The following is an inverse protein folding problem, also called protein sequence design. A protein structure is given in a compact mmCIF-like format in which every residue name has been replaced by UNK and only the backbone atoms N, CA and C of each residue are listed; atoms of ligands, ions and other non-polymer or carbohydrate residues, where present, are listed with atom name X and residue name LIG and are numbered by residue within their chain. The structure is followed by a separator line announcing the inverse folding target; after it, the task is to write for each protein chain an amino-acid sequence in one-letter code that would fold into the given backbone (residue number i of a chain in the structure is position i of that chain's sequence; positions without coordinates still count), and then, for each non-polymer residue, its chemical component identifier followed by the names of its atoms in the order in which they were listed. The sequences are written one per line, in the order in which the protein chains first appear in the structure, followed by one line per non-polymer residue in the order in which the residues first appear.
data_IF_532132834499
#
_entry.id   IF_532132834499
#
_cell.length_a   1.000
_cell.length_b   1.000
_cell.length_c   1.000
_cell.angle_alpha   90.00
_cell.angle_beta   90.00
_cell.angle_gamma   90.00
#
_symmetry.space_group_name_H-M   'P 1'
#
loop_
_entity.id
_entity.type
_entity.pdbx_description
1 polymer ?
#
# COMPACT_ATOMS: atom_id res chain seq x y z
N UNK A 1 -13.61 -39.94 -47.34
CA UNK A 1 -14.91 -40.07 -46.98
C UNK A 1 -15.19 -38.92 -45.95
N UNK A 2 -15.91 -38.29 -46.60
CA UNK A 2 -17.18 -37.11 -45.82
C UNK A 2 -17.58 -37.44 -44.32
N UNK A 3 -17.81 -36.39 -43.79
CA UNK A 3 -18.62 -35.29 -44.26
C UNK A 3 -18.32 -34.46 -43.15
N UNK A 4 -18.58 -33.03 -43.54
CA UNK A 4 -18.77 -31.50 -43.18
C UNK A 4 -20.16 -31.28 -42.88
N UNK A 5 -20.45 -30.54 -41.62
CA UNK A 5 -21.59 -30.35 -41.27
C UNK A 5 -21.80 -28.61 -40.54
N UNK A 6 -21.98 -27.59 -41.82
CA UNK A 6 -22.30 -26.87 -41.47
C UNK A 6 -23.39 -26.53 -41.04
N UNK A 7 -23.86 -25.72 -39.92
CA UNK A 7 -25.37 -25.24 -39.26
C UNK A 7 -24.63 -23.60 -39.29
N UNK A 8 -24.70 -22.98 -39.66
CA UNK A 8 -25.75 -21.82 -40.39
C UNK A 8 -26.58 -20.91 -39.05
N UNK A 9 -26.20 -19.55 -39.52
CA UNK A 9 -26.81 -18.52 -39.11
C UNK A 9 -28.55 -18.12 -39.06
N UNK A 10 -28.72 -17.36 -37.47
CA UNK A 10 -30.03 -17.10 -37.77
C UNK A 10 -30.27 -15.74 -36.91
N UNK A 11 -29.92 -14.12 -37.83
CA UNK A 11 -30.21 -13.24 -37.70
C UNK A 11 -31.91 -13.44 -37.09
N UNK A 12 -32.39 -12.42 -35.54
CA UNK A 12 -33.38 -11.65 -35.90
C UNK A 12 -32.98 -9.89 -35.12
N UNK A 13 -33.42 -9.35 -35.95
CA UNK A 13 -33.43 -7.65 -35.88
C UNK A 13 -34.48 -7.21 -34.74
N UNK A 14 -34.59 -6.96 -33.87
CA UNK A 14 -36.23 -6.03 -33.66
C UNK A 14 -36.19 -4.62 -32.90
N UNK A 15 -36.33 -4.17 -34.26
CA UNK A 15 -36.55 -2.63 -34.12
C UNK A 15 -37.76 -2.50 -33.71
N UNK A 16 -38.55 -1.56 -32.51
CA UNK A 16 -39.44 -0.86 -32.75
C UNK A 16 -38.79 0.13 -31.86
N UNK A 17 -39.80 1.16 -32.76
CA UNK A 17 -39.82 2.92 -32.73
C UNK A 17 -40.83 2.73 -32.11
N UNK A 18 -41.24 3.81 -30.95
CA UNK A 18 -42.24 4.33 -30.60
C UNK A 18 -42.05 5.92 -29.86
N UNK A 19 -42.28 6.38 -30.72
CA UNK A 19 -42.59 7.95 -30.93
C UNK A 19 -43.87 8.57 -29.58
N UNK A 20 -44.04 10.14 -29.84
CA UNK A 20 -44.83 10.82 -28.93
C UNK A 20 -45.17 10.84 -27.36
N UNK A 21 -44.75 12.13 -26.67
CA UNK A 21 -45.57 13.48 -27.26
C UNK A 21 -44.86 14.51 -26.61
N UNK A 22 -44.78 15.36 -27.10
CA UNK A 22 -44.61 16.63 -26.19
C UNK A 22 -46.00 17.13 -25.71
N UNK A 23 -46.41 18.42 -24.64
CA UNK A 23 -46.78 18.91 -23.92
C UNK A 23 -45.45 20.14 -23.05
N UNK A 24 -46.10 21.20 -23.38
CA UNK A 24 -45.69 22.31 -22.91
C UNK A 24 -46.65 22.80 -22.51
N UNK A 25 -46.40 23.30 -21.21
CA UNK A 25 -47.41 24.21 -20.01
C UNK A 25 -46.49 25.03 -19.89
N UNK A 26 -46.48 26.25 -19.72
CA UNK A 26 -46.29 27.51 -19.92
C UNK A 26 -47.37 27.94 -18.55
N UNK A 27 -47.04 28.68 -17.42
CA UNK A 27 -47.85 29.23 -16.68
C UNK A 27 -46.87 30.56 -15.87
N UNK A 28 -46.98 31.74 -16.21
CA UNK A 28 -46.97 32.79 -15.56
C UNK A 28 -45.73 33.10 -14.60
N UNK A 29 -45.14 34.49 -14.60
CA UNK A 29 -44.40 35.36 -13.58
C UNK A 29 -45.43 35.97 -12.71
N UNK A 30 -44.62 36.30 -11.42
CA UNK A 30 -45.12 37.06 -10.73
C UNK A 30 -43.81 37.43 -9.90
N UNK A 31 -43.44 38.66 -9.79
CA UNK A 31 -42.45 39.42 -8.68
C UNK A 31 -43.47 40.76 -8.77
N UNK A 32 -42.93 41.51 -7.73
CA UNK A 32 -41.95 41.55 -6.48
C UNK A 32 -42.97 41.83 -4.98
N UNK A 33 -42.88 42.40 -4.21
CA UNK A 33 -41.84 43.14 -3.95
C UNK A 33 -40.58 42.96 -2.57
N UNK A 34 -39.48 43.78 -2.98
CA UNK A 34 -38.57 44.99 -2.49
C UNK A 34 -38.76 44.76 -0.44
N UNK A 35 -37.35 44.62 0.22
CA UNK A 35 -37.15 45.09 1.42
C UNK A 35 -37.39 44.56 2.58
N UNK A 36 -36.00 43.78 3.27
CA UNK A 36 -35.51 44.59 4.58
C UNK A 36 -34.12 43.87 4.63
N UNK A 37 -33.72 45.05 5.25
CA UNK A 37 -31.62 44.78 5.23
C UNK A 37 -31.96 44.08 6.84
N UNK A 38 -31.48 42.70 6.61
CA UNK A 38 -30.63 42.34 7.81
C UNK A 38 -29.21 42.17 7.31
N UNK A 39 -28.82 42.39 8.25
CA UNK A 39 -27.21 42.69 8.40
C UNK A 39 -26.49 41.36 9.11
N UNK A 40 -26.06 40.46 8.05
CA UNK A 40 -25.56 39.49 8.51
C UNK A 40 -23.94 39.62 8.73
N UNK A 41 -23.86 39.17 10.36
CA UNK A 41 -22.08 39.32 10.54
C UNK A 41 -21.59 38.72 9.72
N UNK A 42 -20.28 38.97 9.20
CA UNK A 42 -19.45 38.50 8.31
C UNK A 42 -18.87 37.00 9.01
N UNK A 43 -19.44 36.22 8.24
CA UNK A 43 -18.62 34.61 8.70
C UNK A 43 -17.23 35.15 8.61
N UNK A 44 -16.33 34.83 9.24
CA UNK A 44 -14.59 34.40 8.56
C UNK A 44 -14.46 33.71 7.49
N UNK A 45 -14.08 34.13 6.46
CA UNK A 45 -13.61 33.47 5.35
C UNK A 45 -12.24 32.56 5.82
N UNK A 46 -12.51 30.96 6.03
CA UNK A 46 -11.56 30.11 6.06
C UNK A 46 -10.30 30.22 5.06
N UNK A 47 -9.44 30.86 6.72
CA UNK A 47 -8.07 30.71 6.32
C UNK A 47 -7.54 29.66 5.47
N UNK A 48 -7.01 29.66 3.98
CA UNK A 48 -6.48 28.68 3.72
C UNK A 48 -5.07 28.43 4.02
N UNK A 49 -4.85 27.86 5.33
CA UNK A 49 -3.61 27.27 5.38
C UNK A 49 -3.35 26.46 4.76
N UNK A 50 -2.91 26.81 3.79
CA UNK A 50 -1.50 25.51 2.50
C UNK A 50 -0.54 24.98 3.45
N UNK A 51 -1.26 24.66 4.64
CA UNK A 51 -0.06 23.63 5.23
C UNK A 51 0.32 22.50 3.79
N UNK A 52 1.70 22.99 3.49
CA UNK A 52 2.41 21.94 2.83
C UNK A 52 2.37 20.49 3.75
N UNK A 53 1.33 20.13 3.49
CA UNK A 53 1.31 18.53 4.16
C UNK A 53 2.89 18.24 3.81
N UNK A 54 3.50 17.73 4.45
CA UNK A 54 4.49 17.26 4.58
C UNK A 54 4.14 15.95 4.67
N UNK A 55 4.11 14.80 3.75
CA UNK A 55 3.67 13.64 4.19
C UNK A 55 4.18 13.03 5.27
N UNK A 56 3.70 12.58 6.49
CA UNK A 56 4.79 12.00 7.67
C UNK A 56 5.65 11.13 7.23
N UNK A 57 6.66 11.20 6.81
CA UNK A 57 8.14 10.27 6.29
C UNK A 57 7.69 9.21 7.79
N UNK A 58 7.56 8.14 7.38
CA UNK A 58 7.38 7.24 9.13
C UNK A 58 8.86 6.92 9.33
N UNK A 59 9.21 7.44 10.02
CA UNK A 59 10.83 8.05 10.92
C UNK A 59 11.26 7.34 11.20
N UNK A 60 10.46 6.00 11.13
CA UNK A 60 10.64 4.43 11.82
C UNK A 60 11.12 3.25 11.01
N UNK A 61 10.87 3.94 9.58
CA UNK A 61 11.12 3.06 8.33
C UNK A 61 12.22 2.94 8.12
N UNK A 62 13.00 1.72 8.18
CA UNK A 62 14.17 1.44 7.43
C UNK A 62 14.01 0.78 5.82
N UNK A 63 14.58 1.48 4.68
CA UNK A 63 14.87 0.73 3.73
C UNK A 63 15.19 -1.25 3.93
N UNK A 64 15.16 -1.19 3.05
CA UNK A 64 15.73 -2.58 2.82
C UNK A 64 15.51 -3.38 1.13
N UNK A 65 15.83 -4.41 0.83
CA UNK A 65 16.45 -4.78 -0.57
C UNK A 65 14.98 -5.16 -1.10
N UNK A 66 14.95 -5.10 -2.35
CA UNK A 66 13.58 -4.90 -2.94
C UNK A 66 12.83 -4.10 -2.77
N UNK A 67 12.75 -3.16 -2.50
CA UNK A 67 12.24 -1.87 -2.04
C UNK A 67 12.18 -1.48 -2.99
N UNK A 68 11.17 -0.34 -3.68
CA UNK A 68 10.76 0.38 -4.57
C UNK A 68 10.69 1.80 -4.45
N UNK A 69 11.77 2.33 -4.49
CA UNK A 69 11.81 4.11 -4.08
C UNK A 69 11.37 4.74 -5.26
N UNK A 70 10.82 6.03 -5.10
CA UNK A 70 10.20 6.86 -5.87
C UNK A 70 11.17 8.27 -5.47
N UNK A 71 12.24 8.82 -5.87
CA UNK A 71 12.94 9.78 -5.96
C UNK A 71 12.34 11.17 -6.83
N UNK A 72 12.24 12.21 -6.21
CA UNK A 72 11.80 13.26 -6.92
C UNK A 72 12.84 14.48 -6.56
N UNK A 73 13.34 14.89 -7.47
CA UNK A 73 14.05 16.31 -7.52
C UNK A 73 13.46 17.27 -8.20
N UNK A 74 13.40 18.16 -7.00
CA UNK A 74 12.49 19.47 -7.40
C UNK A 74 13.29 20.24 -8.80
N UNK A 75 12.54 20.54 -9.64
CA UNK A 75 12.92 20.98 -11.09
C UNK A 75 13.40 20.34 -11.76
N UNK A 76 13.71 19.30 -11.45
CA UNK A 76 14.89 17.97 -12.49
C UNK A 76 14.03 16.57 -12.98
N UNK A 77 13.16 16.79 -13.97
CA UNK A 77 12.14 15.03 -14.21
C UNK A 77 13.60 14.44 -14.97
N UNK A 78 14.58 14.74 -14.87
CA UNK A 78 15.58 13.78 -15.59
C UNK A 78 16.03 12.56 -14.28
N UNK A 79 15.90 13.58 -13.64
CA UNK A 79 16.44 12.94 -12.22
C UNK A 79 15.53 11.79 -11.27
N UNK A 80 14.02 12.89 -11.92
CA UNK A 80 13.47 11.57 -10.91
C UNK A 80 12.59 10.31 -11.53
N UNK A 81 12.55 9.33 -10.81
CA UNK A 81 12.23 8.18 -11.08
C UNK A 81 11.83 6.99 -9.94
N UNK A 82 11.48 6.14 -10.24
CA UNK A 82 10.88 4.92 -9.63
C UNK A 82 12.51 4.37 -9.72
N UNK A 83 12.97 3.90 -8.47
CA UNK A 83 14.10 2.44 -8.85
C UNK A 83 14.04 1.75 -7.54
N UNK A 84 14.09 0.14 -7.84
CA UNK A 84 14.08 -0.67 -6.84
C UNK A 84 15.63 -0.69 -6.03
N UNK A 85 15.35 -0.93 -4.90
CA UNK A 85 16.89 -1.26 -3.90
C UNK A 85 17.48 -2.26 -4.03
N UNK A 86 18.56 -2.22 -5.22
CA UNK A 86 19.49 -3.87 -5.52
C UNK A 86 19.58 -4.59 -4.14
N UNK A 87 19.94 -6.03 -4.63
CA UNK A 87 19.96 -6.76 -3.73
C UNK A 87 21.64 -6.70 -2.77
N UNK A 88 22.21 -6.10 -3.90
CA UNK A 88 23.51 -5.19 -2.75
C UNK A 88 23.26 -4.25 -1.94
N UNK A 89 21.83 -3.66 -1.55
CA UNK A 89 21.64 -2.72 -1.05
C UNK A 89 21.35 -1.25 -1.37
N UNK A 90 22.23 -1.20 -2.80
CA UNK A 90 22.28 0.15 -3.44
C UNK A 90 21.27 0.42 -4.40
N UNK A 91 21.60 2.14 -4.54
CA UNK A 91 20.58 2.19 -5.93
C UNK A 91 21.39 3.28 -6.47
N UNK A 92 20.90 3.17 -8.17
CA UNK A 92 21.94 3.78 -8.85
C UNK A 92 21.24 5.17 -9.19
N UNK A 93 21.30 6.52 -9.41
CA UNK A 93 21.01 7.75 -9.92
C UNK A 93 21.67 8.14 -11.02
N UNK A 94 21.32 9.35 -11.80
CA UNK A 94 21.97 10.03 -13.10
C UNK A 94 22.59 10.77 -11.69
N UNK A 95 23.73 11.26 -12.21
CA UNK A 95 24.65 12.36 -11.43
C UNK A 95 25.16 11.70 -10.10
N UNK A 96 24.43 11.72 -9.24
CA UNK A 96 24.85 11.23 -7.92
C UNK A 96 25.74 9.55 -7.89
N UNK A 97 25.67 8.79 -8.73
CA UNK A 97 25.99 7.55 -8.88
C UNK A 97 25.09 6.36 -7.96
N UNK A 98 26.11 5.35 -7.41
CA UNK A 98 25.43 4.59 -6.81
C UNK A 98 25.26 5.03 -5.52
N UNK A 99 24.52 4.68 -4.26
CA UNK A 99 23.78 5.43 -3.09
C UNK A 99 24.03 4.30 -2.28
N UNK A 100 23.95 3.64 -1.15
CA UNK A 100 23.76 3.05 -0.10
C UNK A 100 22.37 3.21 0.37
N UNK A 101 20.92 2.55 0.09
CA UNK A 101 19.94 2.65 0.72
C UNK A 101 19.40 1.55 1.70
N UNK A 102 20.04 0.26 1.66
CA UNK A 102 19.16 -0.48 2.86
C UNK A 102 19.90 0.12 4.01
N UNK A 103 19.12 0.01 5.09
CA UNK A 103 19.57 0.30 6.39
C UNK A 103 19.20 1.51 6.67
N UNK A 104 18.92 2.37 6.08
CA UNK A 104 18.90 3.98 5.82
C UNK A 104 17.27 4.25 5.99
N UNK A 105 16.67 5.72 6.68
CA UNK A 105 15.74 5.87 6.41
C UNK A 105 15.20 6.75 4.87
N UNK A 106 14.30 6.58 4.76
CA UNK A 106 14.54 7.77 3.69
C UNK A 106 14.23 9.10 3.71
N UNK A 107 14.69 9.97 4.53
CA UNK A 107 15.15 11.13 5.35
C UNK A 107 16.51 11.20 5.30
N UNK A 108 17.43 10.05 5.82
CA UNK A 108 18.78 10.19 5.64
C UNK A 108 19.05 10.11 4.09
N UNK A 109 18.49 9.02 3.33
CA UNK A 109 18.74 9.08 2.28
C UNK A 109 18.21 10.45 1.42
N UNK A 110 17.30 11.11 1.27
CA UNK A 110 17.17 12.40 0.83
C UNK A 110 17.81 13.49 1.35
N UNK A 111 19.54 13.12 2.76
CA UNK A 111 19.60 13.98 2.61
C UNK A 111 21.41 13.70 2.26
N UNK A 112 21.41 12.50 1.89
CA UNK A 112 22.94 12.04 1.09
C UNK A 112 22.66 12.40 -0.50
N UNK A 113 21.47 11.97 -0.86
CA UNK A 113 21.42 12.18 -2.32
C UNK A 113 21.40 14.02 -2.57
N UNK A 114 20.94 14.49 -1.66
CA UNK A 114 21.05 16.02 -2.05
C UNK A 114 22.07 16.70 -1.46
N UNK A 115 23.10 16.01 -1.04
CA UNK A 115 24.47 16.67 -0.40
C UNK A 115 25.36 16.10 -1.86
N UNK A 116 24.72 15.09 -2.55
CA UNK A 116 25.77 14.67 -3.76
C UNK A 116 25.57 15.32 -4.62
N UNK A 117 24.26 15.64 -5.06
CA UNK A 117 23.85 17.09 -6.00
C UNK A 117 24.23 18.01 -5.78
N UNK A 118 24.94 18.64 -5.22
CA UNK A 118 25.01 19.73 -4.57
C UNK A 118 26.44 20.45 -5.37
N UNK A 119 26.77 19.31 -5.60
CA UNK A 119 28.00 19.38 -7.15
C UNK A 119 27.38 20.01 -8.33
N UNK A 120 26.58 19.54 -8.87
CA UNK A 120 25.44 19.79 -10.18
C UNK A 120 24.34 20.48 -10.04
N UNK A 121 23.55 20.88 -9.08
CA UNK A 121 22.24 21.28 -8.80
C UNK A 121 22.51 22.66 -7.47
N UNK A 122 22.31 23.83 -7.81
CA UNK A 122 22.42 24.57 -6.61
C UNK A 122 20.88 24.53 -6.02
N UNK A 123 21.20 24.33 -4.68
CA UNK A 123 19.97 23.92 -3.61
C UNK A 123 19.12 22.20 -4.24
N UNK A 124 19.46 21.55 -4.23
CA UNK A 124 18.94 20.53 -4.79
C UNK A 124 17.87 20.14 -3.83
N UNK A 125 16.23 20.44 -3.94
CA UNK A 125 15.65 19.97 -3.02
C UNK A 125 14.78 18.27 -3.23
N UNK A 126 15.22 17.38 -2.47
CA UNK A 126 14.85 15.58 -2.72
C UNK A 126 13.97 15.09 -1.56
N UNK A 127 13.29 14.53 -2.79
CA UNK A 127 12.13 13.58 -1.60
C UNK A 127 12.12 12.66 -2.21
N UNK A 128 12.32 11.43 -1.23
CA UNK A 128 12.24 9.97 -1.29
C UNK A 128 10.76 9.45 -0.90
N UNK A 129 10.18 8.98 -1.43
CA UNK A 129 9.13 8.01 -1.23
C UNK A 129 9.24 6.24 -1.43
N UNK A 130 8.62 5.29 -0.32
CA UNK A 130 9.00 4.44 -0.15
C UNK A 130 7.17 3.83 -1.02
N UNK A 131 7.16 3.58 -2.73
CA UNK A 131 6.15 3.07 -3.30
C UNK A 131 5.74 1.65 -3.11
N UNK A 132 6.96 0.83 -2.69
CA UNK A 132 6.59 -0.57 -2.54
C UNK A 132 7.23 -1.13 -1.05
N UNK A 133 6.97 -1.76 -0.22
CA UNK A 133 7.44 -2.68 0.87
C UNK A 133 7.58 -3.80 0.30
N UNK A 134 9.07 -4.53 0.01
CA UNK A 134 8.90 -5.58 -0.59
C UNK A 134 10.13 -6.25 0.32
N UNK A 135 10.78 -6.05 0.93
CA UNK A 135 11.61 -6.17 2.23
C UNK A 135 11.31 -6.69 3.08
N UNK A 136 9.97 -6.50 3.92
CA UNK A 136 9.25 -6.05 5.31
C UNK A 136 7.67 -7.31 4.84
N UNK A 137 8.38 -8.57 4.76
CA UNK A 137 7.47 -9.47 4.41
C UNK A 137 7.65 -10.57 5.07
N UNK A 138 6.59 -11.18 5.65
CA UNK A 138 6.14 -12.45 6.62
C UNK A 138 5.47 -14.07 5.56
N UNK A 139 5.74 -15.19 5.66
CA UNK A 139 4.93 -16.03 4.62
C UNK A 139 4.20 -16.67 6.04
N UNK A 140 2.96 -17.24 5.23
CA UNK A 140 1.82 -18.05 5.83
C UNK A 140 1.72 -19.21 5.20
N UNK A 141 1.93 -20.24 5.56
CA UNK A 141 2.13 -22.07 4.75
C UNK A 141 1.36 -22.78 6.01
N UNK A 142 0.72 -23.60 5.32
CA UNK A 142 -0.05 -25.01 5.60
C UNK A 142 -1.77 -24.88 5.78
N UNK A 143 -2.36 -25.02 6.36
CA UNK A 143 -4.08 -24.99 6.87
C UNK A 143 -4.58 -23.75 6.99
N UNK A 144 -3.79 -22.30 6.27
CA UNK A 144 -4.89 -21.21 6.52
C UNK A 144 -5.50 -21.49 5.15
N UNK A 145 -6.53 -20.68 5.23
CA UNK A 145 -7.91 -19.62 4.03
C UNK A 145 -7.10 -19.29 2.92
N UNK A 146 -5.55 -18.59 3.07
CA UNK A 146 -5.22 -17.88 2.10
C UNK A 146 -3.38 -17.57 2.71
N UNK A 147 -2.91 -19.33 2.20
CA UNK A 147 -1.13 -19.27 2.34
C UNK A 147 -0.72 -18.36 1.03
N UNK A 148 0.43 -17.62 1.57
CA UNK A 148 1.38 -17.03 1.14
C UNK A 148 2.19 -15.99 1.70
N UNK A 149 2.66 -14.62 1.01
CA UNK A 149 3.91 -14.01 1.54
C UNK A 149 2.41 -13.01 1.56
N UNK A 150 3.04 -12.05 3.08
CA UNK A 150 2.26 -10.98 3.21
C UNK A 150 3.02 -9.57 3.75
N UNK A 151 2.77 -8.54 3.71
CA UNK A 151 3.76 -7.60 3.99
C UNK A 151 3.26 -7.49 5.75
N UNK A 152 4.43 -7.08 6.38
CA UNK A 152 4.51 -6.52 7.76
C UNK A 152 4.08 -5.11 8.12
N UNK A 153 2.68 -5.47 8.46
CA UNK A 153 2.55 -3.81 8.98
C UNK A 153 2.89 -3.61 9.97
N UNK A 154 3.13 -2.35 10.77
CA UNK A 154 4.33 -2.06 12.20
C UNK A 154 3.49 -2.55 13.36
N UNK A 155 2.37 -3.04 13.36
CA UNK A 155 2.25 -3.75 14.85
C UNK A 155 1.71 -5.26 15.01
N UNK A 156 2.10 -5.59 13.11
CA UNK A 156 1.71 -6.83 13.18
C UNK A 156 2.02 -8.46 13.77
N UNK A 157 0.93 -8.56 14.26
CA UNK A 157 1.46 -10.17 15.55
C UNK A 157 1.25 -11.24 14.53
N UNK A 158 1.22 -12.62 15.35
CA UNK A 158 1.08 -13.65 14.75
C UNK A 158 -0.82 -13.80 14.68
N UNK A 159 -1.25 -13.42 15.78
CA UNK A 159 -2.79 -13.36 15.16
C UNK A 159 -3.25 -12.30 14.22
N UNK A 160 -2.29 -11.47 13.82
CA UNK A 160 -3.01 -10.54 12.75
C UNK A 160 -2.45 -11.25 11.74
N UNK A 161 -1.35 -11.71 11.26
CA UNK A 161 -1.41 -12.37 10.64
C UNK A 161 -2.26 -13.59 9.78
N UNK A 162 -2.51 -14.51 10.92
CA UNK A 162 -4.31 -15.52 10.62
C UNK A 162 -5.06 -14.87 10.35
N UNK A 163 -5.51 -14.06 11.08
CA UNK A 163 -6.56 -12.87 10.47
C UNK A 163 -5.97 -12.51 8.98
N UNK A 164 -5.31 -11.70 8.79
CA UNK A 164 -4.94 -11.56 7.02
C UNK A 164 -5.27 -12.65 6.41
N UNK A 165 -4.38 -13.61 6.44
CA UNK A 165 -4.54 -15.02 5.71
C UNK A 165 -5.70 -15.25 5.94
N UNK A 166 -7.07 -15.06 6.41
CA UNK A 166 -8.56 -15.30 6.13
C UNK A 166 -8.80 -16.70 7.21
N UNK A 167 -7.81 -16.64 8.27
CA UNK A 167 -8.16 -17.80 9.18
C UNK A 167 -7.55 -19.05 8.93
N UNK A 168 -8.47 -20.07 9.74
CA UNK A 168 -7.75 -21.38 9.54
C UNK A 168 -8.75 -22.47 8.60
N UNK A 169 -8.39 -23.13 7.83
CA UNK A 169 -9.13 -24.26 7.31
C UNK A 169 -9.40 -25.02 7.96
N UNK A 170 -10.47 -26.41 7.48
CA UNK A 170 -11.01 -27.28 8.10
C UNK A 170 -9.53 -28.11 8.34
N UNK A 171 -9.75 -28.77 9.77
CA UNK A 171 -8.51 -29.61 10.15
C UNK A 171 -7.21 -29.16 10.83
N UNK A 172 -6.63 -27.49 10.83
CA UNK A 172 -5.69 -26.96 10.86
C UNK A 172 -5.46 -27.57 12.72
N UNK A 173 -4.36 -27.81 12.89
CA UNK A 173 -3.99 -27.97 14.41
C UNK A 173 -3.72 -26.99 14.97
N UNK A 174 -4.42 -26.15 15.27
CA UNK A 174 -4.45 -24.67 15.96
C UNK A 174 -3.45 -24.57 17.29
N UNK A 175 -3.16 -26.07 18.16
CA UNK A 175 -2.18 -25.89 19.23
C UNK A 175 -1.22 -26.30 18.48
N UNK A 176 -0.58 -26.31 17.48
CA UNK A 176 0.76 -26.82 17.37
C UNK A 176 1.51 -26.26 15.76
N UNK A 177 1.09 -25.04 15.53
CA UNK A 177 1.59 -23.63 14.74
C UNK A 177 2.84 -23.66 15.32
N UNK A 178 3.58 -22.73 14.53
CA UNK A 178 5.29 -22.39 14.67
C UNK A 178 5.41 -21.42 13.70
N UNK A 179 6.69 -20.77 14.56
CA UNK A 179 6.94 -19.69 13.58
C UNK A 179 8.54 -20.02 13.50
N UNK A 180 9.14 -19.88 11.75
CA UNK A 180 10.18 -19.86 11.69
C UNK A 180 11.16 -18.67 11.53
N UNK A 181 11.64 -18.46 12.17
CA UNK A 181 12.69 -17.25 12.02
C UNK A 181 13.85 -17.02 12.07
N UNK A 182 14.49 -16.75 10.69
CA UNK A 182 15.54 -16.66 10.58
C UNK A 182 16.48 -15.71 11.43
N UNK A 183 18.12 -15.83 12.52
CA UNK A 183 18.65 -15.45 12.90
C UNK A 183 19.96 -14.41 12.05
N UNK A 184 20.27 -13.67 12.34
CA UNK A 184 21.13 -12.73 11.98
C UNK A 184 22.53 -13.93 11.63
N UNK A 185 22.61 -14.62 12.40
CA UNK A 185 23.06 -15.75 12.26
C UNK A 185 23.39 -16.86 11.19
N UNK A 186 22.54 -16.83 10.05
CA UNK A 186 22.00 -17.90 9.56
C UNK A 186 21.46 -18.76 9.82
N UNK A 187 21.17 -18.84 11.80
CA UNK A 187 20.24 -20.28 12.15
C UNK A 187 18.76 -20.08 12.09
N UNK A 188 18.13 -20.90 12.72
CA UNK A 188 16.52 -21.00 12.43
C UNK A 188 16.22 -21.04 13.65
N UNK A 189 15.62 -20.16 14.41
CA UNK A 189 14.94 -20.57 15.12
C UNK A 189 13.10 -21.06 15.69
N UNK A 190 12.61 -22.30 15.38
CA UNK A 190 11.42 -22.63 16.15
C UNK A 190 10.91 -22.04 17.10
N UNK A 191 9.81 -21.02 16.96
CA UNK A 191 8.72 -20.36 18.15
C UNK A 191 7.54 -21.28 18.13
N UNK A 192 7.27 -22.00 18.92
CA UNK A 192 5.76 -22.46 19.04
C UNK A 192 4.98 -21.37 19.77
N UNK A 193 3.54 -22.18 19.04
CA UNK A 193 2.56 -21.11 19.09
C UNK A 193 1.38 -21.96 19.42
N UNK A 194 0.33 -21.71 20.22
CA UNK A 194 -0.94 -22.01 20.75
C UNK A 194 -1.89 -21.29 20.61
N UNK A 195 -2.38 -21.31 19.73
CA UNK A 195 -3.77 -20.65 19.28
C UNK A 195 -5.17 -20.36 20.49
N UNK A 196 -5.05 -21.22 20.57
CA UNK A 196 -6.23 -21.52 21.76
C UNK A 196 -6.14 -21.54 22.97
N UNK A 197 -4.92 -21.37 23.25
CA UNK A 197 -4.07 -20.86 24.96
C UNK A 197 -4.06 -19.12 24.18
N UNK A 198 -3.88 -18.12 23.63
CA UNK A 198 -3.58 -17.41 22.76
C UNK A 198 -5.00 -16.65 23.45
N UNK A 199 -5.92 -16.77 22.47
CA UNK A 199 -7.29 -16.63 22.40
C UNK A 199 -8.02 -16.47 24.04
N UNK A 200 -7.91 -17.60 24.50
CA UNK A 200 -8.34 -17.64 25.85
C UNK A 200 -8.09 -16.75 27.20
N UNK A 201 -6.53 -16.29 26.80
CA UNK A 201 -5.56 -15.34 27.60
C UNK A 201 -4.93 -16.00 28.33
N UNK A 202 -4.52 -17.24 28.41
CA UNK A 202 -3.86 -18.42 29.08
C UNK A 202 -2.28 -17.69 28.86
N UNK A 203 -1.91 -17.98 27.91
CA UNK A 203 -0.63 -17.56 27.64
C UNK A 203 0.02 -16.04 26.12
N UNK A 204 -0.58 -14.87 26.30
CA UNK A 204 -0.98 -13.88 25.95
C UNK A 204 0.68 -13.60 25.57
N UNK A 205 1.75 -14.19 25.89
CA UNK A 205 3.01 -13.70 25.27
C UNK A 205 3.86 -15.13 24.44
N UNK A 206 2.47 -15.50 23.67
CA UNK A 206 3.42 -16.46 22.46
C UNK A 206 2.43 -15.82 21.89
N UNK A 207 1.58 -14.39 21.73
CA UNK A 207 1.41 -13.68 20.71
C UNK A 207 2.36 -12.49 20.17
N UNK A 208 4.14 -12.76 20.02
CA UNK A 208 4.82 -12.57 19.50
C UNK A 208 4.81 -11.67 18.41
N UNK A 209 5.27 -9.98 18.28
CA UNK A 209 5.69 -9.46 17.12
C UNK A 209 6.22 -10.45 15.50
N UNK A 210 5.57 -10.14 14.45
CA UNK A 210 6.52 -10.63 13.74
C UNK A 210 7.99 -9.66 13.26
N UNK A 211 8.64 -10.82 12.81
CA UNK A 211 9.61 -9.89 12.31
C UNK A 211 9.82 -9.96 10.37
N UNK A 212 10.84 -9.08 9.83
CA UNK A 212 10.78 -9.96 8.39
C UNK A 212 11.38 -11.14 7.99
N UNK A 213 10.68 -11.80 7.31
CA UNK A 213 11.12 -12.89 6.72
C UNK A 213 10.92 -14.25 7.79
N UNK A 214 9.70 -14.28 8.61
CA UNK A 214 9.23 -14.79 9.59
C UNK A 214 8.64 -15.89 8.52
N UNK A 215 8.14 -17.35 8.90
CA UNK A 215 7.37 -17.90 8.18
C UNK A 215 6.72 -18.73 9.11
N UNK A 216 4.99 -18.37 9.30
CA UNK A 216 4.42 -19.09 9.71
C UNK A 216 4.00 -20.82 9.45
N UNK A 217 3.78 -21.42 10.17
CA UNK A 217 3.42 -23.04 9.99
C UNK A 217 2.18 -23.25 10.10
N UNK A 218 1.35 -23.46 10.34
CA UNK A 218 0.01 -24.21 10.48
C UNK A 218 -0.02 -25.46 9.86
N UNK A 219 0.07 -26.20 10.94
CA UNK A 219 0.08 -27.95 10.37
C UNK A 219 -1.56 -28.23 10.54
#
# INVERSE_FOLDING_TARGET
MNGVRNISLRNSLFVTAMSLALTIAAVAQATPPSNAAATQPASPAPSSDTSSATKPHDASFVIGNDDVLAISVWKEPEISRSIPVRSDGRISLPLVGEVQATGQTPLKLEQEIASRLKNYIAEPEVTVIVQQINSQKFNILGMVTRPGSFPIASASTVLDAIALAGGFRDFAKQKSIYILRQNADGSQTRIPFNYKQVVKGQNPAQNIKLQSRDTIVVP
#
